data_IF_652542119854
#
_entry.id   IF_652542119854
#
_cell.length_a   1.000
_cell.length_b   1.000
_cell.length_c   1.000
_cell.angle_alpha   90.00
_cell.angle_beta   90.00
_cell.angle_gamma   90.00
#
_symmetry.space_group_name_H-M   'P 1'
#
loop_
_entity.id
_entity.type
_entity.pdbx_description
1 polymer ?
#
# COMPACT_ATOMS: atom_id res chain seq x y z
N UNK A 1 12.50 14.30 16.74
CA UNK A 1 11.28 13.96 17.27
C UNK A 1 11.25 12.53 16.30
N UNK A 2 9.97 11.30 16.99
CA UNK A 2 10.00 10.18 15.86
C UNK A 2 8.61 10.32 15.27
N UNK A 3 8.58 10.14 13.77
CA UNK A 3 7.36 10.28 13.49
C UNK A 3 6.95 8.65 12.00
N UNK A 4 5.79 8.20 11.84
CA UNK A 4 5.17 7.55 11.38
C UNK A 4 4.41 7.88 9.72
N UNK A 5 4.46 7.30 9.03
CA UNK A 5 4.00 7.06 8.19
C UNK A 5 2.92 6.01 7.83
N UNK A 6 1.19 6.31 8.11
CA UNK A 6 0.33 4.92 8.22
C UNK A 6 -0.50 5.56 6.99
N UNK A 7 -0.98 4.01 6.50
CA UNK A 7 -1.97 4.43 5.08
C UNK A 7 -3.58 4.53 6.03
N UNK A 8 -4.28 5.74 5.40
CA UNK A 8 -5.08 6.22 6.08
C UNK A 8 -7.20 5.74 5.37
N UNK A 9 -6.45 5.67 3.97
CA UNK A 9 -7.66 5.52 3.01
C UNK A 9 -6.83 5.25 1.60
N UNK A 10 -7.67 4.16 1.14
CA UNK A 10 -7.33 3.59 -0.49
C UNK A 10 -8.56 3.91 -1.33
N UNK A 11 -8.19 4.37 -2.57
CA UNK A 11 -9.75 3.91 -3.38
C UNK A 11 -10.53 2.94 -3.67
N UNK A 12 -9.63 1.74 -3.32
CA UNK A 12 -10.27 0.72 -3.61
C UNK A 12 -10.63 0.15 -2.53
N UNK A 13 -10.97 0.16 -1.13
CA UNK A 13 -10.90 -1.06 -0.03
C UNK A 13 -11.51 0.57 1.70
N UNK A 14 -11.34 2.08 0.66
CA UNK A 14 -11.76 3.00 1.63
C UNK A 14 -10.95 2.99 2.62
N UNK A 15 -11.45 3.45 3.96
CA UNK A 15 -10.49 3.77 4.93
C UNK A 15 -10.36 2.84 5.81
N UNK A 16 -8.93 2.67 6.43
CA UNK A 16 -8.68 1.69 7.03
C UNK A 16 -8.95 2.26 8.87
N UNK A 17 -10.26 1.84 8.95
CA UNK A 17 -10.89 2.13 10.81
C UNK A 17 -9.89 1.72 11.47
N UNK A 18 -8.95 0.75 11.15
CA UNK A 18 -8.07 0.66 12.85
C UNK A 18 -7.51 1.86 12.70
N UNK A 19 -6.56 2.36 11.95
CA UNK A 19 -5.56 3.33 11.71
C UNK A 19 -6.57 4.54 12.03
N UNK A 20 -7.67 4.98 12.19
CA UNK A 20 -7.91 5.63 12.01
C UNK A 20 -8.68 5.53 14.02
N UNK A 21 -8.77 4.52 14.04
CA UNK A 21 -8.95 4.39 15.98
C UNK A 21 -7.75 4.47 16.50
N UNK A 22 -6.93 4.07 16.24
CA UNK A 22 -5.69 4.34 16.70
C UNK A 22 -5.28 5.81 16.89
N UNK A 23 -5.53 6.30 15.81
CA UNK A 23 -5.27 7.73 16.08
C UNK A 23 -5.87 8.76 17.16
N UNK A 24 -7.37 8.17 17.26
CA UNK A 24 -8.06 8.56 17.96
C UNK A 24 -7.88 8.23 19.89
N UNK A 25 -7.70 7.08 19.56
CA UNK A 25 -6.78 5.74 21.17
C UNK A 25 -5.48 6.62 21.47
N UNK A 26 -4.54 7.18 20.89
CA UNK A 26 -3.38 7.35 21.40
C UNK A 26 -3.06 8.74 21.40
N UNK A 27 -2.03 9.28 21.82
CA UNK A 27 -1.39 10.71 22.14
C UNK A 27 -0.82 11.20 20.68
N UNK A 28 -0.97 10.89 19.65
CA UNK A 28 -0.21 11.67 18.21
C UNK A 28 -1.62 12.49 17.69
N UNK A 29 -0.58 12.85 16.91
CA UNK A 29 -0.78 14.48 15.90
C UNK A 29 -0.28 14.08 14.80
N UNK A 30 -1.99 14.74 13.50
CA UNK A 30 -1.04 14.71 12.12
C UNK A 30 -0.37 15.59 11.54
N UNK A 31 1.02 15.22 11.28
CA UNK A 31 2.04 16.55 11.09
C UNK A 31 2.37 16.46 9.15
N UNK A 32 1.59 15.98 8.89
CA UNK A 32 1.04 16.17 7.36
C UNK A 32 0.46 14.83 6.07
N UNK A 33 0.12 15.46 5.23
CA UNK A 33 -0.39 14.05 4.45
C UNK A 33 0.12 13.79 2.71
N UNK A 34 0.00 12.96 2.17
CA UNK A 34 0.62 12.37 0.94
C UNK A 34 -0.30 11.17 0.43
N UNK A 35 -0.71 11.81 -0.91
CA UNK A 35 -1.22 11.07 -1.94
C UNK A 35 -0.48 10.01 -2.71
N UNK A 36 0.15 8.77 -2.19
CA UNK A 36 0.56 7.72 -2.85
C UNK A 36 -0.48 7.53 -4.09
N UNK A 37 -0.17 7.42 -5.18
CA UNK A 37 -0.63 6.75 -6.94
C UNK A 37 0.06 5.36 -6.21
N UNK A 38 -0.66 4.14 -6.37
CA UNK A 38 -0.20 3.18 -6.68
C UNK A 38 -0.34 2.66 -8.01
N UNK A 39 1.32 1.89 -8.29
CA UNK A 39 1.31 1.32 -9.61
C UNK A 39 2.16 -0.24 -9.72
N UNK A 40 1.42 -1.17 -10.29
CA UNK A 40 1.83 -2.66 -10.03
C UNK A 40 2.90 -2.57 -10.79
N UNK A 41 3.97 -3.37 -10.87
CA UNK A 41 4.87 -3.49 -11.83
C UNK A 41 5.08 -5.34 -11.69
N UNK A 42 5.49 -6.09 -13.13
CA UNK A 42 5.65 -6.98 -13.04
C UNK A 42 7.62 -7.43 -12.96
N UNK A 43 7.55 -7.96 -11.90
CA UNK A 43 8.97 -7.80 -11.43
C UNK A 43 9.54 -9.59 -11.96
N UNK A 44 10.51 -9.78 -12.51
CA UNK A 44 11.13 -11.07 -13.14
C UNK A 44 12.73 -10.66 -12.56
N UNK A 45 13.22 -11.97 -12.80
CA UNK A 45 15.05 -12.21 -13.04
C UNK A 45 15.51 -11.34 -13.80
N UNK A 46 16.54 -10.96 -14.05
CA UNK A 46 17.34 -10.65 -15.61
C UNK A 46 17.41 -11.09 -16.40
N UNK A 47 16.94 -10.73 -17.42
CA UNK A 47 17.04 -11.04 -18.57
C UNK A 47 15.85 -12.17 -18.85
N UNK A 48 14.84 -12.32 -18.23
CA UNK A 48 13.73 -13.19 -18.72
C UNK A 48 12.38 -11.77 -19.28
N UNK A 49 12.09 -12.61 -20.24
CA UNK A 49 11.48 -12.22 -21.18
C UNK A 49 9.70 -12.35 -20.47
N UNK A 50 9.14 -11.28 -20.92
CA UNK A 50 7.51 -11.36 -20.34
C UNK A 50 6.84 -12.48 -21.21
N UNK A 51 7.06 -12.66 -22.28
CA UNK A 51 6.12 -13.96 -22.40
C UNK A 51 7.02 -15.39 -22.16
N UNK A 52 7.67 -15.31 -21.57
CA UNK A 52 8.11 -16.79 -20.96
C UNK A 52 7.80 -16.71 -19.10
N UNK A 53 7.07 -15.98 -19.00
CA UNK A 53 6.13 -15.54 -17.51
C UNK A 53 4.87 -16.55 -17.49
N UNK A 54 4.79 -17.58 -16.86
CA UNK A 54 3.40 -18.16 -16.53
C UNK A 54 2.56 -18.24 -15.66
N UNK A 55 3.35 -17.34 -14.84
CA UNK A 55 2.06 -17.12 -13.15
C UNK A 55 2.79 -15.65 -13.22
N UNK A 56 1.60 -15.57 -12.46
CA UNK A 56 2.35 -13.88 -11.14
C UNK A 56 2.01 -14.51 -9.92
N UNK A 57 2.74 -13.84 -9.18
CA UNK A 57 2.33 -13.89 -7.51
C UNK A 57 1.83 -12.53 -7.12
N UNK A 58 0.94 -12.40 -6.11
CA UNK A 58 1.23 -11.15 -5.47
C UNK A 58 0.23 -10.94 -4.09
N UNK A 59 -0.44 -10.46 -3.83
CA UNK A 59 -1.56 -10.13 -2.55
C UNK A 59 -2.81 -10.07 -3.54
N UNK A 60 -3.99 -10.69 -2.79
CA UNK A 60 -5.08 -10.60 -3.35
C UNK A 60 -5.48 -9.78 -4.36
N UNK A 61 -5.50 -8.70 -3.26
CA UNK A 61 -5.74 -7.53 -3.96
C UNK A 61 -5.25 -6.60 -5.01
N UNK A 62 -4.44 -6.94 -5.27
CA UNK A 62 -3.19 -6.83 -5.86
C UNK A 62 -3.55 -7.52 -7.35
N UNK A 63 -4.40 -8.48 -7.51
CA UNK A 63 -4.78 -9.49 -8.22
C UNK A 63 -6.48 -9.28 -9.09
N UNK A 64 -7.01 -9.21 -8.23
CA UNK A 64 -8.11 -8.52 -8.62
C UNK A 64 -8.27 -6.88 -8.95
#
# INVERSE_FOLDING_TARGET
MAAAVIPIENTLAGTVAEHADLMLTRDVFIQGEYLLRIVHNVIAMPGVRLGALRRGLSHPVALD
#
